data_IF_945784793806
#
_entry.id   IF_945784793806
#
_cell.length_a   1.000
_cell.length_b   1.000
_cell.length_c   1.000
_cell.angle_alpha   90.00
_cell.angle_beta   90.00
_cell.angle_gamma   90.00
#
_symmetry.space_group_name_H-M   'P 1'
#
loop_
_entity.id
_entity.type
_entity.pdbx_description
1 polymer ?
#
# COMPACT_ATOMS: atom_id res chain seq x y z
N UNK A 1 7.48 -18.89 -12.17
CA UNK A 1 7.65 -17.72 -11.91
C UNK A 1 6.55 -16.70 -11.59
N UNK A 2 6.81 -15.75 -10.57
CA UNK A 2 5.88 -15.20 -10.37
C UNK A 2 4.99 -14.00 -11.07
N UNK A 3 3.66 -14.38 -11.47
CA UNK A 3 3.10 -12.98 -12.19
C UNK A 3 2.64 -11.97 -11.23
N UNK A 4 2.55 -10.85 -12.13
CA UNK A 4 1.75 -10.22 -10.94
C UNK A 4 0.51 -9.42 -11.61
N UNK A 5 -0.33 -9.51 -10.45
CA UNK A 5 -1.79 -9.59 -10.63
C UNK A 5 -2.27 -8.41 -11.76
N UNK A 6 -3.15 -8.54 -12.74
CA UNK A 6 -3.27 -7.94 -13.59
C UNK A 6 -3.85 -6.34 -13.02
N UNK A 7 -4.32 -6.45 -12.41
CA UNK A 7 -4.74 -5.15 -11.85
C UNK A 7 -3.97 -4.08 -11.25
N UNK A 8 -3.06 -4.43 -10.80
CA UNK A 8 -1.78 -4.12 -10.48
C UNK A 8 -0.67 -3.75 -11.47
N UNK A 9 -0.57 -4.04 -12.46
CA UNK A 9 0.39 -4.76 -13.77
C UNK A 9 0.77 -3.02 -14.34
N UNK A 10 0.07 -2.06 -14.24
CA UNK A 10 -0.14 -0.53 -14.79
C UNK A 10 0.68 0.30 -13.66
N UNK A 11 0.21 -0.10 -12.66
CA UNK A 11 0.59 0.83 -10.96
C UNK A 11 2.15 0.41 -11.25
N UNK A 12 2.57 -1.25 -11.28
CA UNK A 12 3.53 -1.55 -10.53
C UNK A 12 4.77 -1.24 -11.56
N UNK A 13 4.26 -1.33 -12.99
CA UNK A 13 5.34 -0.60 -13.91
C UNK A 13 5.64 0.76 -14.16
N UNK A 14 4.63 1.60 -13.79
CA UNK A 14 5.28 2.90 -13.36
C UNK A 14 5.96 2.98 -12.17
N UNK A 15 5.76 2.42 -11.07
CA UNK A 15 6.46 2.41 -9.78
C UNK A 15 8.21 1.77 -10.23
N UNK A 16 7.89 0.85 -10.88
CA UNK A 16 9.41 0.05 -11.64
C UNK A 16 10.27 1.30 -12.27
N UNK A 17 9.73 1.78 -13.46
CA UNK A 17 10.53 2.59 -13.56
C UNK A 17 10.61 4.32 -13.40
N UNK A 18 10.20 4.83 -12.46
CA UNK A 18 10.67 5.50 -11.76
C UNK A 18 11.58 4.76 -10.75
N UNK A 19 11.49 3.68 -10.14
CA UNK A 19 12.74 2.90 -9.34
C UNK A 19 14.02 3.03 -10.47
N UNK A 20 13.87 2.37 -11.56
CA UNK A 20 14.95 2.32 -12.56
C UNK A 20 15.38 3.55 -12.64
N UNK A 21 14.46 4.75 -12.64
CA UNK A 21 15.37 6.07 -13.11
C UNK A 21 16.57 6.70 -11.68
N UNK A 22 15.53 6.13 -10.57
CA UNK A 22 16.39 6.43 -9.17
C UNK A 22 17.60 5.38 -9.21
N UNK A 23 17.60 4.51 -9.86
CA UNK A 23 19.14 3.75 -9.97
C UNK A 23 20.21 3.79 -11.18
N UNK A 24 19.20 4.89 -11.57
CA UNK A 24 20.50 5.23 -13.07
C UNK A 24 21.69 5.68 -12.46
N UNK A 25 23.08 5.51 -13.18
CA UNK A 25 24.04 5.56 -12.32
C UNK A 25 24.40 5.36 -11.33
N UNK A 26 23.77 4.86 -10.48
CA UNK A 26 23.68 3.72 -8.91
C UNK A 26 24.97 2.59 -9.51
N UNK A 27 25.65 2.07 -8.48
CA UNK A 27 26.16 0.70 -8.72
C UNK A 27 25.86 -0.25 -7.69
N UNK A 28 25.64 -1.81 -8.19
CA UNK A 28 25.51 -2.60 -7.60
C UNK A 28 26.20 -3.95 -7.74
N UNK A 29 26.39 -4.64 -6.87
CA UNK A 29 26.99 -6.23 -7.06
C UNK A 29 26.69 -6.79 -8.63
N UNK A 30 26.77 -6.63 -10.00
CA UNK A 30 26.19 -7.01 -11.12
C UNK A 30 26.58 -8.54 -11.04
N UNK A 31 27.32 -9.03 -10.69
CA UNK A 31 27.56 -10.59 -10.43
C UNK A 31 26.24 -11.24 -9.67
N UNK A 32 25.30 -10.31 -8.59
CA UNK A 32 24.20 -11.21 -7.88
C UNK A 32 23.13 -10.26 -8.35
N UNK A 33 23.22 -9.34 -9.40
CA UNK A 33 21.88 -8.24 -9.66
C UNK A 33 20.83 -8.26 -8.86
N UNK A 34 21.45 -7.32 -7.41
CA UNK A 34 20.00 -7.23 -6.88
C UNK A 34 19.30 -6.20 -6.97
N UNK A 35 17.77 -6.28 -7.14
CA UNK A 35 17.00 -5.08 -7.62
C UNK A 35 17.07 -3.98 -6.88
N UNK A 36 17.16 -4.13 -5.68
CA UNK A 36 17.69 -3.04 -4.44
C UNK A 36 19.01 -2.76 -3.70
N UNK A 37 18.92 -1.88 -3.53
CA UNK A 37 20.76 -1.81 -2.90
C UNK A 37 20.29 -0.77 -1.75
N UNK A 38 21.67 -1.01 -0.69
CA UNK A 38 21.72 -0.40 0.15
C UNK A 38 22.93 0.75 0.57
N UNK A 39 22.93 1.89 1.13
CA UNK A 39 23.99 2.77 0.50
C UNK A 39 25.28 2.33 0.43
N UNK A 40 25.83 0.80 1.09
CA UNK A 40 26.93 0.52 0.18
C UNK A 40 26.74 -0.36 -1.09
N UNK A 41 25.75 -0.10 -1.61
CA UNK A 41 25.69 -1.09 -2.85
C UNK A 41 25.14 -2.36 -3.21
N UNK A 42 25.47 -2.88 -1.90
CA UNK A 42 24.78 -4.38 -1.70
C UNK A 42 23.70 -4.37 -1.68
N UNK A 43 22.85 -5.32 -1.91
CA UNK A 43 21.35 -6.08 -1.42
C UNK A 43 21.04 -5.86 -0.03
N UNK A 44 20.10 -5.03 -0.09
CA UNK A 44 19.14 -4.40 0.90
C UNK A 44 18.68 -5.82 1.77
N UNK A 45 19.06 -5.67 2.89
CA UNK A 45 18.97 -6.09 4.43
C UNK A 45 17.47 -6.14 4.62
N UNK A 46 16.59 -7.24 5.31
CA UNK A 46 15.11 -6.91 6.04
C UNK A 46 15.44 -6.13 6.76
N UNK A 47 16.27 -5.83 8.23
CA UNK A 47 16.18 -5.15 9.11
C UNK A 47 16.32 -3.37 8.21
N UNK A 48 17.20 -2.74 7.24
CA UNK A 48 16.84 -2.17 6.19
C UNK A 48 15.68 -1.59 5.44
N UNK A 49 14.95 -2.75 4.98
CA UNK A 49 13.84 -2.29 4.67
C UNK A 49 12.68 -2.25 5.46
N UNK A 50 12.78 -2.89 6.57
CA UNK A 50 11.97 -2.63 7.86
C UNK A 50 12.06 -0.81 8.62
N UNK A 51 13.16 -0.77 8.36
CA UNK A 51 12.94 0.80 8.91
C UNK A 51 13.22 1.78 8.10
N UNK A 52 13.48 1.53 6.64
CA UNK A 52 12.90 2.34 5.59
C UNK A 52 10.78 2.28 5.72
N UNK A 53 10.17 1.24 5.61
CA UNK A 53 9.14 1.39 5.84
C UNK A 53 8.73 1.81 7.10
N UNK A 54 9.28 1.88 8.28
CA UNK A 54 8.95 2.36 9.74
C UNK A 54 9.27 3.78 9.23
N UNK A 55 9.99 4.49 8.63
CA UNK A 55 10.34 5.95 8.11
C UNK A 55 8.93 6.42 7.71
N UNK A 56 8.58 5.52 6.27
CA UNK A 56 7.34 6.26 6.04
C UNK A 56 5.94 6.01 6.47
N UNK A 57 5.75 5.04 7.10
CA UNK A 57 4.54 4.93 8.42
C UNK A 57 4.91 6.34 9.39
N UNK A 58 6.18 6.65 9.95
CA UNK A 58 6.20 8.01 11.03
C UNK A 58 6.15 9.38 10.23
N UNK A 59 6.86 9.14 8.58
CA UNK A 59 6.27 10.46 8.27
C UNK A 59 4.65 10.56 8.00
N UNK A 60 3.89 9.91 7.84
CA UNK A 60 2.24 9.99 7.57
C UNK A 60 1.61 10.30 8.75
N UNK A 61 2.00 10.10 10.06
CA UNK A 61 1.54 10.10 11.05
C UNK A 61 0.79 11.44 11.74
N UNK A 62 1.91 12.37 11.43
CA UNK A 62 1.80 13.91 10.98
C UNK A 62 0.56 14.19 10.25
N UNK A 63 0.75 13.62 9.18
CA UNK A 63 -0.25 14.02 7.98
C UNK A 63 -2.09 13.65 8.53
N UNK A 64 -1.60 12.22 9.08
CA UNK A 64 -3.10 11.97 9.25
C UNK A 64 -3.63 12.65 10.94
N UNK A 65 -3.09 12.87 11.77
CA UNK A 65 -3.29 13.91 12.60
C UNK A 65 -3.54 14.95 12.37
N UNK A 66 -3.23 16.02 11.17
CA UNK A 66 -3.30 17.02 10.95
C UNK A 66 -4.46 17.39 10.07
N UNK A 67 -5.21 16.14 10.08
CA UNK A 67 -6.73 16.11 9.20
C UNK A 67 -7.45 16.40 9.86
N UNK A 68 -8.96 17.23 9.43
CA UNK A 68 -9.71 17.65 9.51
C UNK A 68 -11.15 16.43 9.95
N UNK A 69 -10.93 15.45 9.35
CA UNK A 69 -11.67 14.41 9.18
C UNK A 69 -11.20 13.68 10.59
N UNK A 70 -11.89 13.71 11.77
CA UNK A 70 -11.89 12.96 13.17
C UNK A 70 -11.43 11.81 13.07
N UNK A 71 -12.57 10.92 11.96
CA UNK A 71 -12.22 9.38 11.91
C UNK A 71 -10.64 9.68 11.22
N UNK A 72 -9.95 9.88 10.42
CA UNK A 72 -9.14 9.98 9.47
C UNK A 72 -7.37 10.53 10.84
N UNK A 73 -8.44 11.73 12.01
CA UNK A 73 -6.80 11.82 12.91
C UNK A 73 -6.80 10.57 14.19
N UNK A 74 -8.35 9.75 14.17
CA UNK A 74 -8.36 9.06 15.29
C UNK A 74 -7.59 7.61 14.57
N UNK A 75 -7.68 7.37 12.93
CA UNK A 75 -6.28 6.43 12.76
C UNK A 75 -5.04 6.45 12.71
N UNK A 76 -4.89 8.13 12.50
CA UNK A 76 -3.15 8.64 13.42
C UNK A 76 -2.86 8.43 14.41
N UNK A 77 -3.67 8.52 15.72
CA UNK A 77 -3.38 7.58 16.74
C UNK A 77 -3.19 6.24 17.32
N UNK A 78 -4.17 5.78 16.32
CA UNK A 78 -3.82 4.25 16.61
C UNK A 78 -2.87 3.83 16.11
N UNK A 79 -2.28 4.34 14.56
CA UNK A 79 -1.20 4.60 13.97
C UNK A 79 0.25 4.93 15.11
N UNK A 80 -0.29 5.39 15.61
CA UNK A 80 1.11 6.38 16.55
C UNK A 80 1.07 5.37 18.00
N UNK A 81 -0.02 4.79 18.22
CA UNK A 81 0.04 3.77 19.57
C UNK A 81 0.53 2.19 18.98
N UNK A 82 -0.23 1.50 18.04
CA UNK A 82 0.42 0.35 17.77
C UNK A 82 1.41 -0.10 16.71
N UNK A 83 1.77 1.39 15.65
CA UNK A 83 2.41 1.02 14.50
C UNK A 83 1.88 0.25 13.95
N UNK A 84 2.72 -0.08 12.28
CA UNK A 84 2.80 -0.83 11.18
C UNK A 84 3.62 -1.53 11.07
N UNK A 85 3.73 -3.11 10.60
CA UNK A 85 4.93 -3.64 10.53
C UNK A 85 3.99 -4.22 8.81
N UNK A 86 5.53 -4.10 8.19
CA UNK A 86 5.38 -4.48 6.62
C UNK A 86 4.66 -5.86 6.50
N UNK A 87 4.27 -7.07 6.93
CA UNK A 87 3.00 -7.76 6.94
C UNK A 87 1.56 -7.41 6.70
N UNK A 88 1.42 -5.48 7.03
CA UNK A 88 0.24 -5.20 6.67
C UNK A 88 0.11 -4.96 5.49
N UNK A 89 0.90 -4.84 4.22
CA UNK A 89 1.12 -4.62 2.86
C UNK A 89 0.29 -6.35 2.47
N UNK A 90 1.04 -7.38 3.43
CA UNK A 90 0.67 -8.28 2.90
C UNK A 90 -0.94 -8.96 3.05
N UNK A 91 -1.50 -8.55 4.01
CA UNK A 91 -2.87 -8.17 4.69
C UNK A 91 -3.66 -7.30 3.68
N UNK A 92 -3.41 -6.32 3.45
CA UNK A 92 -3.97 -5.17 2.64
C UNK A 92 -4.13 -5.71 0.90
N UNK A 93 -3.00 -6.67 0.43
CA UNK A 93 -2.86 -7.64 -0.83
C UNK A 93 -3.87 -8.38 -1.23
N UNK A 94 -3.71 -9.14 0.00
CA UNK A 94 -4.70 -10.17 0.38
C UNK A 94 -6.63 -10.01 -0.26
N UNK A 95 -6.68 -8.92 0.62
CA UNK A 95 -8.28 -8.04 1.18
C UNK A 95 -8.68 -7.81 -0.46
N UNK A 96 -7.47 -7.27 -1.21
CA UNK A 96 -7.59 -6.53 -2.29
C UNK A 96 -8.27 -7.85 -3.47
N UNK A 97 -7.39 -9.10 -3.49
CA UNK A 97 -8.05 -10.13 -4.13
C UNK A 97 -9.13 -10.56 -3.82
N UNK A 98 -9.27 -10.72 -2.51
CA UNK A 98 -10.79 -11.17 -2.22
C UNK A 98 -11.86 -10.57 -2.66
N UNK A 99 -11.10 -9.02 -2.58
CA UNK A 99 -12.39 -7.76 -3.69
C UNK A 99 -12.58 -8.00 -5.07
N UNK A 100 -11.57 -8.72 -5.67
CA UNK A 100 -11.21 -8.51 -6.82
C UNK A 100 -12.04 -10.10 -7.84
N UNK A 101 -12.88 -10.76 -6.33
CA UNK A 101 -13.48 -11.86 -6.18
C UNK A 101 -12.49 -12.88 -6.60
N UNK A 102 -11.28 -12.99 -6.16
CA UNK A 102 -10.84 -14.51 -6.22
C UNK A 102 -10.86 -15.84 -5.15
N UNK A 103 -10.55 -16.82 -5.41
CA UNK A 103 -11.41 -17.40 -4.33
C UNK A 103 -9.76 -18.49 -3.33
N UNK A 104 -9.55 -18.86 -2.92
CA UNK A 104 -8.70 -19.74 -1.88
C UNK A 104 -7.21 -20.11 -2.77
N UNK A 105 -7.35 -20.55 -4.03
CA UNK A 105 -6.60 -20.77 -4.77
C UNK A 105 -5.82 -20.12 -5.31
N UNK A 106 -6.55 -19.12 -6.34
CA UNK A 106 -6.30 -17.55 -6.32
C UNK A 106 -5.44 -16.48 -5.41
N UNK A 107 -5.85 -16.58 -4.14
CA UNK A 107 -5.25 -15.80 -3.31
C UNK A 107 -3.72 -16.75 -3.02
N UNK A 108 -4.12 -17.83 -2.86
CA UNK A 108 -2.68 -18.69 -2.60
C UNK A 108 -1.43 -18.20 -3.52
N UNK A 109 -2.02 -18.77 -4.88
CA UNK A 109 -1.23 -18.38 -6.09
C UNK A 109 -0.82 -17.18 -5.96
N UNK A 110 -1.43 -16.05 -6.04
CA UNK A 110 -1.15 -14.76 -6.49
C UNK A 110 -0.06 -13.85 -5.46
N UNK A 111 -0.09 -14.90 -3.91
CA UNK A 111 0.44 -14.94 -2.74
C UNK A 111 1.70 -15.03 -2.85
N UNK A 112 1.84 -16.60 -3.72
CA UNK A 112 2.78 -17.61 -3.14
C UNK A 112 3.30 -18.06 -2.24
N UNK A 113 2.00 -18.46 -1.69
CA UNK A 113 1.24 -19.42 -0.03
C UNK A 113 1.80 -20.66 -0.50
N UNK A 114 2.10 -21.77 0.06
CA UNK A 114 2.48 -22.96 -0.18
C UNK A 114 1.02 -23.68 0.84
N UNK A 115 0.43 -22.90 1.68
CA UNK A 115 -0.72 -23.33 2.56
C UNK A 115 -2.00 -22.58 2.57
N UNK A 116 -3.08 -22.99 2.48
CA UNK A 116 -4.25 -22.43 2.42
C UNK A 116 -4.80 -21.64 3.53
N UNK A 117 -4.40 -21.90 4.71
CA UNK A 117 -4.68 -21.44 6.22
C UNK A 117 -4.73 -20.03 6.37
N UNK A 118 -3.00 -19.42 5.85
CA UNK A 118 -3.07 -18.20 5.35
C UNK A 118 -4.17 -17.45 4.52
N UNK A 119 -4.94 -17.75 3.73
CA UNK A 119 -5.83 -17.27 3.12
C UNK A 119 -7.38 -17.42 3.67
N UNK A 120 -7.82 -18.40 3.99
CA UNK A 120 -8.75 -19.17 4.98
C UNK A 120 -9.70 -17.90 5.55
N UNK A 121 -9.03 -17.52 6.42
CA UNK A 121 -9.12 -16.04 7.63
C UNK A 121 -9.55 -14.66 6.67
N UNK A 122 -9.46 -14.44 5.48
CA UNK A 122 -10.16 -13.59 4.73
C UNK A 122 -11.48 -13.87 4.23
N UNK A 123 -11.25 -14.81 3.77
CA UNK A 123 -12.26 -15.00 2.77
C UNK A 123 -13.50 -15.34 3.77
N UNK A 124 -13.46 -15.76 4.62
CA UNK A 124 -14.85 -16.43 5.97
C UNK A 124 -14.94 -15.07 6.63
N UNK A 125 -14.47 -13.72 6.05
CA UNK A 125 -14.94 -12.32 6.69
C UNK A 125 -14.99 -11.72 5.37
N UNK A 126 -15.36 -12.06 4.27
CA UNK A 126 -15.43 -11.59 3.11
C UNK A 126 -16.49 -10.34 2.57
N UNK A 127 -17.71 -10.83 3.57
CA UNK A 127 -19.20 -9.88 3.55
C UNK A 127 -18.63 -8.68 4.48
N UNK A 128 -18.24 -8.95 5.78
CA UNK A 128 -17.97 -7.88 6.51
C UNK A 128 -16.69 -6.90 6.04
N UNK A 129 -15.84 -7.56 5.57
CA UNK A 129 -14.36 -6.44 4.54
C UNK A 129 -14.95 -5.76 3.45
N UNK A 130 -15.90 -6.24 2.60
CA UNK A 130 -16.58 -5.36 1.88
C UNK A 130 -17.21 -4.71 2.39
N UNK A 131 -18.50 -4.79 3.61
CA UNK A 131 -18.54 -3.38 3.99
C UNK A 131 -18.16 -1.87 4.62
N UNK A 132 -17.22 -2.60 5.39
CA UNK A 132 -15.96 -1.84 6.11
C UNK A 132 -14.92 -1.39 4.85
N UNK A 133 -14.74 -1.98 3.76
CA UNK A 133 -14.20 -1.90 2.79
C UNK A 133 -15.34 -0.22 1.53
N UNK A 134 -16.08 -1.09 1.82
CA UNK A 134 -17.20 0.25 1.09
C UNK A 134 -17.21 1.51 1.63
N UNK A 135 -17.32 1.23 3.00
CA UNK A 135 -17.40 2.38 3.90
C UNK A 135 -16.44 3.29 3.80
N UNK A 136 -15.20 3.06 4.24
CA UNK A 136 -13.90 3.74 3.67
C UNK A 136 -14.04 4.16 1.99
N UNK A 137 -13.67 3.83 1.39
CA UNK A 137 -13.62 3.67 0.29
C UNK A 137 -14.36 5.17 -0.61
N UNK A 138 -15.83 4.86 0.18
CA UNK A 138 -16.95 6.15 0.07
C UNK A 138 -16.63 7.43 0.60
N UNK A 139 -16.24 6.87 1.85
CA UNK A 139 -15.74 8.21 2.59
C UNK A 139 -14.39 8.75 1.95
N UNK A 140 -13.37 8.39 1.54
CA UNK A 140 -12.31 8.61 0.93
C UNK A 140 -12.72 9.41 -0.47
N UNK A 141 -13.60 8.69 -0.96
CA UNK A 141 -14.01 9.17 -2.38
C UNK A 141 -14.71 10.56 -2.36
N UNK A 142 -15.91 10.31 -1.43
CA UNK A 142 -16.86 11.68 -0.91
C UNK A 142 -15.68 13.13 -0.36
N UNK A 143 -14.74 12.26 0.07
CA UNK A 143 -13.59 13.12 0.68
C UNK A 143 -12.85 13.98 -0.58
N UNK A 144 -12.54 13.35 -1.45
CA UNK A 144 -11.74 13.82 -2.84
C UNK A 144 -12.84 14.56 -3.47
N UNK A 145 -13.76 14.40 -4.02
CA UNK A 145 -15.25 14.76 -3.94
C UNK A 145 -15.04 16.49 -3.29
N UNK A 146 -15.32 16.68 -2.21
CA UNK A 146 -15.27 17.77 -1.41
C UNK A 146 -14.48 18.54 -1.56
N UNK A 147 -12.95 17.68 -1.68
CA UNK A 147 -12.04 18.38 -1.75
C UNK A 147 -11.75 19.54 -2.97
N UNK A 148 -12.27 18.37 -4.45
CA UNK A 148 -12.49 18.91 -5.58
C UNK A 148 -12.85 20.12 -5.81
N UNK A 149 -14.17 20.06 -5.28
CA UNK A 149 -16.02 21.22 -5.25
C UNK A 149 -15.05 22.46 -4.53
N UNK A 150 -14.28 22.36 -3.27
CA UNK A 150 -13.60 23.12 -2.56
C UNK A 150 -12.54 23.93 -3.47
N UNK A 151 -12.11 23.43 -4.06
CA UNK A 151 -10.66 23.35 -5.04
C UNK A 151 -11.30 24.90 -5.91
N UNK A 152 -12.07 24.47 -6.65
CA UNK A 152 -12.94 25.12 -7.47
C UNK A 152 -13.90 26.12 -7.36
N UNK A 153 -14.31 26.05 -5.94
CA UNK A 153 -15.43 27.09 -5.16
C UNK A 153 -13.97 28.20 -5.22
N UNK A 154 -12.79 27.95 -4.71
CA UNK A 154 -11.66 29.16 -4.54
C UNK A 154 -11.37 29.62 -5.51
N UNK A 155 -11.48 29.30 -7.03
CA UNK A 155 -11.12 29.86 -8.08
C UNK A 155 -12.22 30.32 -8.74
N UNK A 156 -13.53 30.17 -8.60
CA UNK A 156 -14.20 31.03 -9.38
C UNK A 156 -14.80 32.40 -9.01
N UNK A 157 -14.30 32.74 -8.18
CA UNK A 157 -14.85 34.39 -7.29
C UNK A 157 -13.30 35.35 -7.67
N UNK A 158 -12.77 35.34 -9.18
CA UNK A 158 -12.25 36.25 -9.65
C UNK A 158 -12.86 35.88 -11.07
N UNK A 159 -14.13 37.06 -11.28
CA UNK A 159 -14.89 37.53 -12.80
C UNK A 159 -15.18 38.67 -12.57
#
# INVERSE_FOLDING_TARGET
MQDIYPAFRNLFYKFYQSYMEYMDGRKYEADYGPLTVNAREMAITYKSYYDKFKKVVDDIIPVLLANNDSEVATYGMLLQEKGLAPHALRHWFSVKLTLFGEDVAGLMCWRGDKSPESALAYLQNKSELEKKYRKINKEIFDYRLWQAEKYFEDKGGDD
#
